data_IF_992777738672
#
_entry.id   IF_992777738672
#
_cell.length_a   1.000
_cell.length_b   1.000
_cell.length_c   1.000
_cell.angle_alpha   90.00
_cell.angle_beta   90.00
_cell.angle_gamma   90.00
#
_symmetry.space_group_name_H-M   'P 1'
#
loop_
_entity.id
_entity.type
_entity.pdbx_description
1 polymer ?
#
# COMPACT_ATOMS: atom_id res chain seq x y z
N UNK A 1 -2.67 -5.82 7.99
CA UNK A 1 -3.48 -6.69 8.07
C UNK A 1 -2.99 -8.06 7.69
N UNK A 2 -3.41 -9.10 8.50
CA UNK A 2 -2.37 -10.93 7.99
C UNK A 2 -2.52 -10.72 6.64
N UNK A 3 -3.99 -11.01 6.38
CA UNK A 3 -4.52 -11.08 4.84
C UNK A 3 -3.81 -10.80 3.77
N UNK A 4 -3.19 -9.72 3.94
CA UNK A 4 -2.57 -8.75 2.80
C UNK A 4 -1.13 -10.05 2.77
N UNK A 5 -0.51 -10.31 3.34
CA UNK A 5 0.88 -11.06 3.76
C UNK A 5 0.04 -12.74 2.94
N UNK A 6 -0.51 -13.24 3.65
CA UNK A 6 -1.26 -14.23 2.82
C UNK A 6 -1.62 -14.12 1.03
N UNK A 7 -2.15 -13.30 0.76
CA UNK A 7 -2.17 -13.13 -0.37
C UNK A 7 -0.95 -13.34 -1.33
N UNK A 8 0.12 -12.12 -1.04
CA UNK A 8 1.51 -12.06 -1.72
C UNK A 8 2.25 -13.45 -1.95
N UNK A 9 2.09 -14.43 -0.64
CA UNK A 9 2.62 -15.29 -0.80
C UNK A 9 2.00 -16.53 -1.02
N UNK A 10 1.10 -16.57 -1.16
CA UNK A 10 -0.15 -17.32 -2.10
C UNK A 10 0.23 -17.13 -3.51
N UNK A 11 0.49 -15.93 -3.96
CA UNK A 11 0.34 -15.65 -5.31
C UNK A 11 1.63 -15.28 -5.87
N UNK A 12 2.44 -16.16 -5.26
CA UNK A 12 4.22 -15.85 -5.75
C UNK A 12 4.59 -14.69 -6.58
N UNK A 13 3.55 -13.69 -5.86
CA UNK A 13 3.31 -12.01 -6.57
C UNK A 13 4.43 -10.95 -6.17
N UNK A 14 5.18 -10.18 -7.22
CA UNK A 14 5.94 -9.28 -6.91
C UNK A 14 5.00 -8.10 -6.53
N UNK A 15 5.47 -7.61 -5.45
CA UNK A 15 4.55 -5.95 -4.67
C UNK A 15 4.90 -4.74 -4.84
N UNK A 16 4.47 -3.80 -6.20
CA UNK A 16 4.94 -2.41 -6.65
C UNK A 16 3.88 -1.57 -5.26
N UNK A 17 4.35 -1.50 -3.89
CA UNK A 17 3.74 -0.96 -2.94
C UNK A 17 3.49 0.89 -3.81
N UNK A 18 2.49 1.98 -3.07
CA UNK A 18 3.04 3.23 -3.65
C UNK A 18 2.08 3.77 -2.45
N UNK A 19 2.35 5.11 -2.46
CA UNK A 19 1.55 6.57 -1.21
C UNK A 19 1.03 6.92 -2.20
N UNK A 20 -0.68 6.94 -1.69
CA UNK A 20 -1.19 8.00 -2.22
C UNK A 20 -2.20 8.98 -1.23
N UNK A 21 -1.83 10.25 -1.38
CA UNK A 21 -1.85 11.46 -0.16
C UNK A 21 -2.71 12.68 -1.67
N UNK A 22 -3.37 13.16 -0.67
CA UNK A 22 -4.57 14.14 -0.82
C UNK A 22 -5.96 13.87 -1.45
N UNK A 23 -6.43 12.87 -1.55
CA UNK A 23 -7.59 12.15 -2.27
C UNK A 23 -8.52 12.21 -0.83
N UNK A 24 -8.20 12.20 0.42
CA UNK A 24 -8.71 12.16 1.66
C UNK A 24 -9.24 13.85 1.80
N UNK A 25 -8.69 14.92 1.27
CA UNK A 25 -9.27 16.27 1.37
C UNK A 25 -9.75 16.51 -0.05
N UNK A 26 -9.52 16.12 -0.63
CA UNK A 26 -10.88 15.99 -2.43
C UNK A 26 -12.06 15.14 -1.73
N UNK A 27 -12.63 14.45 -1.37
CA UNK A 27 -13.30 13.38 -1.26
C UNK A 27 -13.53 12.86 0.34
N UNK A 28 -13.66 13.51 1.59
CA UNK A 28 -13.55 12.89 2.71
C UNK A 28 -14.74 11.73 2.63
N UNK A 29 -14.87 10.53 3.43
CA UNK A 29 -15.81 9.71 3.74
C UNK A 29 -17.03 10.30 4.64
N UNK A 30 -18.03 10.15 3.70
CA UNK A 30 -19.33 10.47 3.86
C UNK A 30 -19.81 11.72 3.10
N UNK A 31 -19.22 12.29 2.24
CA UNK A 31 -19.18 13.56 1.45
C UNK A 31 -19.64 13.41 -0.12
N UNK A 32 -20.52 13.41 -0.39
CA UNK A 32 -20.98 12.81 -2.02
C UNK A 32 -19.74 13.48 -3.53
N UNK A 33 -19.53 14.92 -3.29
CA UNK A 33 -19.54 15.57 -3.66
C UNK A 33 -17.71 16.33 -3.88
N UNK A 34 -16.84 15.86 -4.64
CA UNK A 34 -15.73 16.38 -4.36
C UNK A 34 -14.92 17.49 -4.80
N UNK A 35 -14.45 18.14 -3.96
CA UNK A 35 -13.46 19.81 -4.43
C UNK A 35 -12.04 19.31 -5.06
N UNK A 36 -12.16 20.45 -5.80
CA UNK A 36 -10.67 20.71 -6.73
C UNK A 36 -9.22 20.51 -5.59
N UNK A 37 -8.66 20.06 -5.87
CA UNK A 37 -7.18 20.01 -5.15
C UNK A 37 -6.13 19.00 -5.60
N UNK A 38 -5.06 19.01 -5.20
CA UNK A 38 -3.46 18.44 -5.81
C UNK A 38 -3.78 16.80 -5.01
N UNK A 39 -3.57 15.73 -6.11
CA UNK A 39 -3.00 14.38 -5.75
C UNK A 39 -1.33 14.31 -6.13
N UNK A 40 -0.84 13.71 -4.90
CA UNK A 40 0.15 12.91 -5.38
C UNK A 40 0.45 11.11 -4.98
N UNK A 41 0.83 10.55 -5.99
CA UNK A 41 0.91 9.35 -6.19
C UNK A 41 2.56 9.07 -6.33
N UNK A 42 3.06 8.05 -5.51
CA UNK A 42 4.85 8.20 -5.05
C UNK A 42 4.70 6.27 -5.19
N UNK A 43 5.72 6.26 -6.27
CA UNK A 43 5.46 4.49 -6.49
C UNK A 43 7.00 4.15 -5.21
N UNK A 44 7.52 2.73 -4.74
CA UNK A 44 8.41 2.57 -4.53
C UNK A 44 8.77 1.29 -5.59
N UNK A 45 10.34 0.84 -5.51
CA UNK A 45 10.44 -0.24 -5.79
C UNK A 45 9.85 -1.13 -5.76
N UNK A 46 9.85 -2.62 -6.81
CA UNK A 46 9.53 -3.99 -6.24
C UNK A 46 9.78 -4.39 -5.38
N UNK A 47 8.88 -5.08 -4.32
CA UNK A 47 9.17 -6.17 -3.24
C UNK A 47 8.72 -7.39 -3.71
N UNK A 48 10.45 -8.08 -3.73
CA UNK A 48 9.75 -9.43 -3.80
C UNK A 48 10.18 -10.39 -2.47
N UNK A 49 9.27 -11.54 -2.16
CA UNK A 49 9.32 -12.08 -0.57
C UNK A 49 9.55 -13.10 -0.90
N UNK A 50 10.10 -13.96 -0.23
CA UNK A 50 10.41 -15.14 -0.02
C UNK A 50 9.35 -16.31 0.42
N UNK A 51 9.37 -17.48 0.02
CA UNK A 51 8.20 -18.90 0.34
C UNK A 51 8.02 -18.77 2.15
N UNK A 52 9.62 -18.58 2.47
CA UNK A 52 9.94 -18.45 4.21
C UNK A 52 9.48 -17.37 4.43
N UNK A 53 9.16 -15.82 4.48
CA UNK A 53 8.49 -15.45 5.15
C UNK A 53 6.73 -15.65 5.78
N UNK A 54 6.91 -15.34 6.99
CA UNK A 54 5.79 -15.10 7.33
C UNK A 54 4.77 -14.19 7.11
N UNK A 55 3.38 -14.48 6.83
CA UNK A 55 2.57 -13.21 6.43
C UNK A 55 2.67 -11.80 7.40
N UNK A 56 2.94 -12.48 8.66
CA UNK A 56 3.09 -11.01 9.34
C UNK A 56 4.23 -10.17 9.01
N UNK A 57 5.64 -10.82 8.91
CA UNK A 57 6.98 -10.05 8.43
C UNK A 57 6.61 -9.67 7.27
N UNK A 58 5.62 -10.23 6.07
CA UNK A 58 5.11 -9.60 4.92
C UNK A 58 4.47 -8.45 4.61
N UNK A 59 3.01 -8.33 5.95
CA UNK A 59 2.22 -7.57 6.01
C UNK A 59 2.97 -6.24 6.51
N UNK A 60 3.86 -6.66 7.61
CA UNK A 60 4.84 -5.35 8.43
C UNK A 60 5.80 -5.02 7.51
N UNK A 61 6.46 -5.60 6.88
CA UNK A 61 7.56 -5.12 5.50
C UNK A 61 7.00 -4.20 4.75
N UNK A 62 5.64 -4.42 4.33
CA UNK A 62 5.06 -3.91 2.92
C UNK A 62 4.04 -2.74 3.76
N UNK A 63 3.49 -2.21 4.96
CA UNK A 63 3.00 -1.14 5.49
C UNK A 63 4.70 -0.55 5.93
N UNK A 64 5.21 -0.85 6.61
CA UNK A 64 6.95 0.19 6.39
C UNK A 64 6.92 0.87 5.41
N UNK A 65 7.14 0.00 4.25
CA UNK A 65 7.84 0.37 3.19
C UNK A 65 6.45 2.31 2.71
N UNK A 66 5.45 1.75 2.61
CA UNK A 66 4.53 2.57 2.60
C UNK A 66 4.71 3.83 3.34
N UNK A 67 4.88 3.57 4.66
CA UNK A 67 4.65 5.03 5.22
C UNK A 67 6.13 6.01 5.05
N UNK A 68 7.35 5.21 4.66
CA UNK A 68 8.73 5.72 4.48
C UNK A 68 8.88 6.40 3.02
N UNK A 69 7.52 5.89 2.17
CA UNK A 69 7.62 7.05 0.47
C UNK A 69 6.87 8.06 1.07
N UNK A 70 8.53 9.28 0.47
CA UNK A 70 7.77 10.58 0.76
C UNK A 70 7.47 11.26 -0.60
#
# INVERSE_FOLDING_TARGET
KIGIGMMVKEMDAWVVPLRLTGTHKILPKGRSLPKRGKVQLIFSEPLIFSYRDSYVDIARRLEKTIKTLQ
#
